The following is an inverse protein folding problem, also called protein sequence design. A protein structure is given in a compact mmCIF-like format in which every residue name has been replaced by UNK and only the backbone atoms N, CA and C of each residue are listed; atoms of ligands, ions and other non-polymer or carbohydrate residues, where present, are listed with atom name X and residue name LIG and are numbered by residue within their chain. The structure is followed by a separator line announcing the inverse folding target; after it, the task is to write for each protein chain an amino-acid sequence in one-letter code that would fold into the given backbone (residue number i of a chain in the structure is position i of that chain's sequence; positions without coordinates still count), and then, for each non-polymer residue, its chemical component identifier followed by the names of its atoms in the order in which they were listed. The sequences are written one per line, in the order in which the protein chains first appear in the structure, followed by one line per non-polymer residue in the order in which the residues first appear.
data_IF_463503297621
#
_entry.id   IF_463503297621
#
_cell.length_a   1.000
_cell.length_b   1.000
_cell.length_c   1.000
_cell.angle_alpha   90.00
_cell.angle_beta   90.00
_cell.angle_gamma   90.00
#
_symmetry.space_group_name_H-M   'P 1'
#
loop_
_entity.id
_entity.type
_entity.pdbx_description
1 polymer ?
#
# COMPACT_ATOMS: atom_id res chain seq x y z
N UNK A 1 35.35 50.96 -22.10
CA UNK A 1 35.51 51.06 -21.08
C UNK A 1 33.89 51.89 -20.29
N UNK A 2 32.52 51.67 -20.99
CA UNK A 2 31.66 52.39 -20.80
C UNK A 2 30.64 51.52 -21.09
N UNK A 3 30.88 50.38 -21.37
CA UNK A 3 30.00 49.35 -21.71
C UNK A 3 29.88 48.56 -20.76
N UNK A 4 31.12 48.05 -19.97
CA UNK A 4 30.97 46.96 -19.11
C UNK A 4 30.10 47.92 -17.93
N UNK A 5 30.12 48.61 -17.90
CA UNK A 5 30.02 49.51 -16.35
C UNK A 5 28.07 49.09 -16.45
N UNK A 6 27.80 49.70 -17.33
CA UNK A 6 26.02 49.07 -17.79
C UNK A 6 25.48 47.79 -17.62
N UNK A 7 26.34 46.76 -17.81
CA UNK A 7 26.17 45.12 -17.93
C UNK A 7 26.09 44.35 -16.01
N UNK A 8 26.94 45.26 -15.31
CA UNK A 8 26.88 45.06 -13.86
C UNK A 8 26.35 46.17 -12.89
N UNK A 9 25.53 46.81 -13.81
CA UNK A 9 24.35 47.54 -12.93
C UNK A 9 23.02 46.77 -13.11
N UNK A 10 22.74 46.43 -14.23
CA UNK A 10 21.60 45.32 -15.21
C UNK A 10 21.56 44.80 -14.07
N UNK A 11 22.74 43.48 -13.99
CA UNK A 11 23.02 42.44 -13.21
C UNK A 11 22.88 42.38 -11.64
N UNK A 12 23.31 44.03 -10.83
CA UNK A 12 23.20 44.13 -9.43
C UNK A 12 21.66 44.36 -9.12
N UNK A 13 21.33 45.37 -10.40
CA UNK A 13 19.22 45.45 -10.34
C UNK A 13 18.26 44.09 -9.73
N UNK A 14 19.03 43.35 -11.00
CA UNK A 14 18.48 41.74 -11.21
C UNK A 14 18.19 40.58 -10.29
N UNK A 15 19.67 40.70 -9.64
CA UNK A 15 19.63 39.99 -8.25
C UNK A 15 19.12 40.47 -7.16
N UNK A 16 18.67 42.11 -7.08
CA UNK A 16 18.19 42.34 -6.12
C UNK A 16 16.15 42.60 -6.42
N UNK A 17 16.03 42.03 -7.59
CA UNK A 17 14.50 41.72 -7.59
C UNK A 17 14.14 40.64 -7.55
N UNK A 18 15.20 39.53 -7.66
CA UNK A 18 15.15 38.12 -7.57
C UNK A 18 15.01 37.98 -6.02
N UNK A 19 15.60 38.42 -5.02
CA UNK A 19 15.44 38.12 -3.56
C UNK A 19 14.48 38.49 -2.97
N UNK A 20 13.63 40.01 -3.60
CA UNK A 20 12.27 40.17 -2.73
C UNK A 20 11.66 39.52 -3.25
N UNK A 21 11.35 39.00 -4.64
CA UNK A 21 10.52 38.20 -4.96
C UNK A 21 10.23 36.85 -3.91
N UNK A 22 11.35 36.62 -3.48
CA UNK A 22 10.94 35.30 -2.81
C UNK A 22 10.81 35.06 -1.33
N UNK A 23 10.52 36.19 -0.53
CA UNK A 23 10.33 36.61 0.92
C UNK A 23 8.89 36.92 1.23
N UNK A 24 8.07 37.15 0.09
CA UNK A 24 6.72 36.89 0.28
C UNK A 24 5.48 35.44 -0.23
N UNK A 25 6.77 34.01 0.43
CA UNK A 25 5.74 33.58 0.79
C UNK A 25 4.87 33.76 2.34
N UNK A 26 4.24 34.45 2.80
CA UNK A 26 3.87 34.40 3.50
C UNK A 26 3.68 33.42 4.86
N UNK A 27 4.41 33.96 5.86
CA UNK A 27 3.83 32.85 7.10
C UNK A 27 2.27 33.63 6.72
N UNK A 28 1.34 32.53 6.79
CA UNK A 28 -0.04 32.54 7.09
C UNK A 28 0.88 31.70 8.76
N UNK A 29 0.57 32.76 9.67
CA UNK A 29 1.11 32.61 11.08
C UNK A 29 -0.36 31.53 11.10
N UNK A 30 -0.77 30.43 11.26
CA UNK A 30 -1.45 29.69 11.86
C UNK A 30 -1.53 30.34 13.35
N UNK A 31 -2.66 31.19 13.55
CA UNK A 31 -3.05 31.63 14.80
C UNK A 31 -3.24 30.31 16.00
N UNK A 32 -2.28 30.83 17.02
CA UNK A 32 -2.20 29.54 17.95
C UNK A 32 -3.46 30.17 18.29
N UNK A 33 -4.71 28.93 18.01
CA UNK A 33 -5.66 28.58 19.37
C UNK A 33 -5.36 28.43 20.61
N UNK A 34 -5.77 30.20 21.67
CA UNK A 34 -5.31 29.68 22.65
C UNK A 34 -6.27 28.46 23.43
N UNK A 35 -5.72 27.97 24.64
CA UNK A 35 -6.59 27.02 25.32
C UNK A 35 -7.57 27.15 25.90
N UNK A 36 -8.08 28.21 25.58
CA UNK A 36 -9.93 28.82 25.91
C UNK A 36 -10.45 28.33 24.41
N UNK A 37 -10.34 28.18 23.31
CA UNK A 37 -10.75 28.18 22.12
C UNK A 37 -11.11 26.61 22.29
N UNK A 38 -10.77 25.72 23.22
CA UNK A 38 -11.15 24.42 22.67
C UNK A 38 -12.11 24.46 23.38
N UNK A 39 -13.68 23.49 23.37
CA UNK A 39 -14.55 23.08 24.21
C UNK A 39 -14.72 21.66 24.86
N UNK A 40 -13.92 21.28 24.46
CA UNK A 40 -14.12 19.78 24.02
C UNK A 40 -15.55 18.83 23.61
N UNK A 41 -15.24 17.45 23.31
CA UNK A 41 -16.60 16.47 22.42
C UNK A 41 -17.46 16.66 23.11
N UNK A 42 -17.59 16.97 24.37
CA UNK A 42 -19.45 16.96 24.71
C UNK A 42 -20.12 17.84 24.60
N UNK A 43 -19.14 18.92 24.18
CA UNK A 43 -20.29 20.08 23.54
C UNK A 43 -20.55 20.27 22.10
N UNK A 44 -19.79 19.19 21.20
CA UNK A 44 -20.30 19.05 20.25
C UNK A 44 -21.58 18.17 19.92
N UNK A 45 -21.90 16.94 21.24
CA UNK A 45 -22.88 16.15 20.86
C UNK A 45 -24.80 16.67 20.84
N UNK A 46 -24.71 17.89 21.42
CA UNK A 46 -26.36 17.92 21.08
C UNK A 46 -26.43 18.14 19.68
N UNK A 47 -25.67 18.36 19.22
CA UNK A 47 -26.00 18.80 17.38
C UNK A 47 -25.37 18.12 17.14
N UNK A 48 -24.39 17.33 16.92
CA UNK A 48 -23.78 16.35 16.18
C UNK A 48 -24.09 14.47 17.20
N UNK A 49 -25.00 14.13 17.62
CA UNK A 49 -25.35 13.27 17.78
C UNK A 49 -24.84 11.75 17.69
N UNK A 50 -25.23 11.63 16.37
CA UNK A 50 -24.91 10.18 14.99
C UNK A 50 -23.52 10.13 15.17
N UNK A 51 -22.64 11.39 15.31
CA UNK A 51 -21.25 11.19 14.97
C UNK A 51 -20.71 11.09 16.08
N UNK A 52 -20.97 11.88 17.05
CA UNK A 52 -20.45 11.42 18.70
C UNK A 52 -20.79 9.98 19.06
N UNK A 53 -21.66 9.66 18.91
CA UNK A 53 -22.00 7.97 19.23
C UNK A 53 -21.09 7.24 18.32
N UNK A 54 -20.83 7.11 17.17
CA UNK A 54 -20.13 6.93 16.24
C UNK A 54 -18.89 6.79 16.43
N UNK A 55 -18.35 7.99 16.78
CA UNK A 55 -17.01 8.19 17.40
C UNK A 55 -16.36 7.59 18.25
N UNK A 56 -17.48 7.52 19.13
CA UNK A 56 -17.26 7.41 21.03
C UNK A 56 -16.40 5.40 20.91
N UNK A 57 -16.73 5.09 19.86
CA UNK A 57 -16.17 3.73 19.48
C UNK A 57 -15.18 3.10 18.93
N UNK A 58 -14.45 4.18 18.39
CA UNK A 58 -12.92 4.15 17.84
C UNK A 58 -11.77 4.32 18.71
N UNK A 59 -10.76 4.00 17.98
CA UNK A 59 -9.40 4.15 18.72
C UNK A 59 -9.44 5.39 19.07
N UNK A 60 -9.79 6.46 18.51
CA UNK A 60 -9.48 8.06 18.21
C UNK A 60 -10.32 8.33 19.65
N UNK A 61 -11.41 8.11 19.59
CA UNK A 61 -12.43 8.49 21.07
C UNK A 61 -11.33 7.91 22.55
N UNK A 62 -10.62 6.97 22.56
CA UNK A 62 -9.82 6.59 23.78
C UNK A 62 -8.61 7.17 24.27
N UNK A 63 -8.29 8.21 22.75
CA UNK A 63 -7.11 8.80 23.34
C UNK A 63 -6.78 9.69 24.18
N UNK A 64 -8.31 10.20 25.04
CA UNK A 64 -8.24 11.22 25.93
C UNK A 64 -7.45 10.21 27.30
N UNK A 65 -8.08 8.73 27.35
CA UNK A 65 -7.50 7.87 28.38
C UNK A 65 -6.34 7.34 28.64
N UNK A 66 -5.47 7.78 27.60
CA UNK A 66 -4.17 7.43 27.68
C UNK A 66 -3.60 8.51 28.19
N UNK A 67 -2.77 8.26 29.47
CA UNK A 67 -1.51 8.98 30.20
C UNK A 67 -0.65 10.06 29.17
N UNK A 68 0.28 9.19 28.06
CA UNK A 68 0.98 10.31 26.95
C UNK A 68 -0.37 11.37 25.86
N UNK A 69 -1.23 11.51 26.60
CA UNK A 69 -2.25 12.47 25.39
C UNK A 69 -2.94 13.27 26.75
N UNK A 70 -2.57 13.38 27.51
CA UNK A 70 -3.58 14.03 28.69
C UNK A 70 -3.42 15.35 28.40
N UNK A 71 -2.30 16.15 28.06
CA UNK A 71 -1.93 17.73 27.64
C UNK A 71 -2.14 18.26 26.32
N UNK A 72 -2.91 16.55 25.39
CA UNK A 72 -2.60 16.60 23.72
C UNK A 72 -4.46 17.30 23.71
N UNK A 73 -4.95 17.61 22.72
CA UNK A 73 -6.07 17.75 21.87
C UNK A 73 -6.21 16.95 21.23
N UNK A 74 -7.94 16.48 21.96
CA UNK A 74 -8.38 14.70 21.98
C UNK A 74 -9.58 14.74 21.16
N UNK A 75 -9.99 13.67 20.76
CA UNK A 75 -11.59 13.83 20.13
C UNK A 75 -11.66 14.83 18.89
N UNK A 76 -12.90 15.40 18.87
CA UNK A 76 -13.43 15.61 17.54
C UNK A 76 -12.62 17.13 17.08
N UNK A 77 -12.23 17.97 18.47
CA UNK A 77 -11.50 19.12 18.14
C UNK A 77 -9.61 19.05 17.32
N UNK A 78 -9.51 17.84 17.77
CA UNK A 78 -7.83 16.80 17.17
C UNK A 78 -7.98 17.36 15.82
N UNK A 79 -9.14 16.88 14.85
CA UNK A 79 -9.11 17.07 13.50
C UNK A 79 -10.04 18.32 13.14
N UNK A 80 -11.12 19.00 13.61
CA UNK A 80 -11.93 20.26 13.28
C UNK A 80 -11.45 20.73 13.91
N UNK A 81 -10.46 21.07 14.54
CA UNK A 81 -9.81 22.35 14.76
C UNK A 81 -10.75 22.85 16.40
N UNK A 82 -10.16 24.41 17.21
CA UNK A 82 -11.38 24.53 17.95
C UNK A 82 -12.41 24.50 17.94
N UNK A 83 -13.83 24.41 18.33
CA UNK A 83 -15.04 24.63 18.30
C UNK A 83 -15.30 25.91 18.84
N UNK A 84 -15.39 26.44 19.92
CA UNK A 84 -15.66 27.34 20.71
C UNK A 84 -16.44 28.51 19.47
N UNK A 85 -16.01 29.13 18.83
CA UNK A 85 -16.78 30.35 17.63
C UNK A 85 -17.71 29.48 17.22
N UNK A 86 -17.75 27.96 16.94
CA UNK A 86 -18.66 27.19 15.75
C UNK A 86 -19.65 26.53 17.00
N UNK A 87 -19.59 26.29 18.29
CA UNK A 87 -20.74 26.24 19.05
C UNK A 87 -21.28 27.42 19.75
N UNK A 88 -21.00 28.77 19.59
CA UNK A 88 -21.48 29.82 20.09
C UNK A 88 -22.62 30.78 18.87
N UNK A 89 -22.30 30.65 17.71
CA UNK A 89 -22.58 31.13 16.34
C UNK A 89 -23.14 30.29 15.95
N UNK A 90 -23.14 28.92 15.56
CA UNK A 90 -23.44 28.15 14.81
C UNK A 90 -23.40 28.21 13.25
N UNK A 91 -21.83 28.87 13.37
CA UNK A 91 -21.50 28.57 11.56
C UNK A 91 -20.72 28.28 11.30
N UNK A 92 -20.57 27.26 10.39
CA UNK A 92 -19.78 25.73 9.68
C UNK A 92 -18.66 26.55 9.04
N UNK A 93 -18.19 27.78 8.85
CA UNK A 93 -17.54 28.41 9.00
C UNK A 93 -16.16 28.48 9.57
N UNK A 94 -16.22 28.27 10.89
CA UNK A 94 -15.92 28.80 12.30
C UNK A 94 -15.01 27.56 12.59
N UNK A 95 -15.46 26.14 11.77
CA UNK A 95 -14.45 25.18 12.15
C UNK A 95 -14.39 24.31 11.00
N UNK A 96 -13.36 23.52 11.21
CA UNK A 96 -12.85 22.75 10.04
C UNK A 96 -13.59 21.87 9.29
N UNK A 97 -14.39 21.81 7.99
CA UNK A 97 -15.76 21.36 7.56
C UNK A 97 -14.18 20.40 6.65
N UNK A 98 -14.20 19.07 6.45
CA UNK A 98 -13.57 18.19 5.48
C UNK A 98 -14.65 18.39 4.41
N UNK A 99 -15.86 18.75 4.29
CA UNK A 99 -16.75 18.48 2.84
C UNK A 99 -16.15 18.75 1.78
N UNK A 100 -15.71 19.91 1.60
CA UNK A 100 -14.99 20.73 0.27
C UNK A 100 -13.45 20.90 -0.01
N UNK A 101 -12.87 20.11 1.11
CA UNK A 101 -11.37 19.47 0.80
C UNK A 101 -11.24 17.99 0.30
N UNK A 102 -9.61 18.62 -0.91
CA UNK A 102 -9.26 17.48 -1.33
C UNK A 102 -9.12 15.90 -0.71
N UNK A 103 -8.74 14.89 -0.98
CA UNK A 103 -8.26 13.88 -0.49
C UNK A 103 -6.92 13.82 0.17
N UNK A 104 -6.08 14.61 -0.76
CA UNK A 104 -4.82 15.29 -0.17
C UNK A 104 -4.86 16.04 1.46
N UNK A 105 -5.75 17.06 0.99
CA UNK A 105 -6.04 18.46 2.28
C UNK A 105 -6.56 17.33 3.56
N UNK A 106 -6.95 16.59 3.06
CA UNK A 106 -8.09 15.57 4.25
C UNK A 106 -7.05 14.29 4.95
N UNK A 107 -5.86 14.32 4.33
CA UNK A 107 -4.69 13.26 4.51
C UNK A 107 -3.93 14.14 5.22
N UNK A 108 -3.33 15.26 5.02
CA UNK A 108 -2.85 16.37 5.86
C UNK A 108 -2.83 16.26 6.80
N UNK A 109 -4.11 16.56 7.15
CA UNK A 109 -4.88 16.87 9.13
C UNK A 109 -4.62 15.10 9.79
N UNK A 110 -4.35 14.10 9.18
CA UNK A 110 -4.36 12.80 9.37
C UNK A 110 -2.67 12.52 9.81
N UNK A 111 -2.11 13.14 8.90
CA UNK A 111 -0.57 12.98 8.64
C UNK A 111 0.07 13.61 9.87
N UNK A 112 -0.47 14.63 10.32
CA UNK A 112 -0.11 15.20 11.88
C UNK A 112 0.03 14.82 12.56
N UNK A 113 -0.19 13.50 13.07
CA UNK A 113 0.00 12.34 13.93
C UNK A 113 0.56 11.12 13.35
N UNK A 114 0.07 10.72 12.48
CA UNK A 114 -0.02 9.47 11.53
C UNK A 114 1.32 9.22 10.65
N UNK A 115 2.57 10.37 10.53
CA UNK A 115 3.55 10.85 9.65
C UNK A 115 4.54 9.94 10.56
N UNK A 116 6.04 9.58 10.20
CA UNK A 116 6.52 9.54 11.04
C UNK A 116 6.50 7.68 11.34
N UNK A 117 5.28 6.72 10.91
CA UNK A 117 5.04 5.66 11.56
C UNK A 117 5.74 4.74 10.02
N UNK A 118 6.54 3.80 10.34
CA UNK A 118 7.54 2.97 9.24
C UNK A 118 6.57 2.49 8.01
N UNK A 119 5.23 2.04 8.28
CA UNK A 119 4.20 1.43 7.14
C UNK A 119 3.69 3.46 6.52
N UNK A 120 3.39 4.07 6.50
CA UNK A 120 2.99 5.52 6.12
C UNK A 120 3.77 6.40 5.84
N UNK A 121 5.33 5.80 6.08
CA UNK A 121 6.27 7.18 5.64
C UNK A 121 6.28 7.38 4.02
N UNK A 122 5.99 6.43 3.52
CA UNK A 122 5.92 6.68 2.03
C UNK A 122 4.88 7.27 1.30
N UNK A 123 3.56 7.22 2.47
CA UNK A 123 2.62 7.94 2.05
C UNK A 123 2.39 8.88 0.36
N UNK A 124 2.99 9.41 1.14
CA UNK A 124 3.04 11.11 0.11
C UNK A 124 4.13 10.84 -1.21
N UNK A 125 4.13 9.46 -1.27
CA UNK A 125 5.23 8.67 -2.60
C UNK A 125 4.49 7.58 -2.93
N UNK A 126 3.58 7.45 -2.54
CA UNK A 126 2.69 6.02 -3.04
C UNK A 126 1.87 6.75 -4.56
N UNK A 127 1.33 5.64 -4.66
CA UNK A 127 0.51 5.62 -6.03
C UNK A 127 -0.48 5.85 -5.87
N UNK A 128 -1.69 5.73 -4.53
CA UNK A 128 -2.43 6.01 -3.73
C UNK A 128 -2.44 7.92 -3.86
N UNK A 129 -1.40 8.47 -3.50
CA UNK A 129 -1.68 9.97 -2.98
C UNK A 129 -1.35 10.35 -4.50
N UNK A 130 -0.08 10.00 -5.59
CA UNK A 130 -0.41 10.74 -6.85
C UNK A 130 -1.74 10.50 -7.47
N UNK A 131 -2.70 9.78 -7.01
CA UNK A 131 -3.81 9.88 -7.93
C UNK A 131 -5.26 10.49 -6.96
N UNK A 132 -4.46 11.10 -6.06
CA UNK A 132 -5.36 11.78 -5.47
C UNK A 132 -6.67 10.52 -4.48
N UNK A 133 -5.96 9.50 -3.93
CA UNK A 133 -6.57 9.43 -2.95
C UNK A 133 -5.86 8.93 -1.91
N UNK A 134 -7.03 9.44 -0.64
CA UNK A 134 -6.48 9.97 0.26
C UNK A 134 -7.09 8.77 1.92
N UNK A 135 -6.67 8.99 2.83
CA UNK A 135 -7.05 8.62 4.22
C UNK A 135 -8.72 7.84 4.17
N UNK A 136 -9.15 8.99 3.99
CA UNK A 136 -10.52 8.84 3.93
C UNK A 136 -11.18 7.82 2.83
N UNK A 137 -10.70 8.18 1.62
CA UNK A 137 -11.23 6.95 0.53
C UNK A 137 -11.62 5.42 0.91
N UNK A 138 -10.51 4.91 2.20
CA UNK A 138 -10.23 3.76 2.48
C UNK A 138 -10.83 3.54 4.38
N UNK A 139 -10.58 4.62 4.90
CA UNK A 139 -10.98 4.93 6.41
C UNK A 139 -12.05 5.63 6.54
N UNK A 140 -12.46 5.54 7.75
CA UNK A 140 -13.73 6.05 8.56
C UNK A 140 -13.18 6.84 10.06
N UNK A 141 -13.23 7.75 10.38
CA UNK A 141 -13.09 8.08 11.45
C UNK A 141 -13.87 8.39 12.87
N UNK A 142 -15.54 8.95 12.11
CA UNK A 142 -16.49 8.59 12.84
C UNK A 142 -17.49 7.43 12.68
N UNK A 143 -17.02 6.13 11.95
CA UNK A 143 -18.36 5.40 11.96
C UNK A 143 -17.71 3.89 11.99
N UNK A 144 -18.16 2.96 12.55
CA UNK A 144 -18.20 2.03 12.39
C UNK A 144 -18.85 2.35 11.03
N UNK A 145 -18.46 1.47 10.12
CA UNK A 145 -19.49 0.73 9.10
C UNK A 145 -20.73 -0.02 9.79
N UNK A 146 -21.60 0.54 9.99
CA UNK A 146 -22.67 -0.13 10.77
C UNK A 146 -23.21 -1.16 9.97
N UNK A 147 -22.61 -1.74 8.63
CA UNK A 147 -23.29 -2.73 8.19
C UNK A 147 -22.59 -3.63 8.55
N UNK A 148 -23.34 -4.18 9.89
CA UNK A 148 -23.06 -5.48 10.08
C UNK A 148 -23.74 -6.75 8.87
N UNK A 149 -24.48 -6.00 8.20
CA UNK A 149 -25.26 -7.18 7.16
C UNK A 149 -24.31 -6.98 6.00
N UNK A 150 -23.32 -6.58 5.53
CA UNK A 150 -22.46 -6.74 4.78
C UNK A 150 -21.36 -8.25 5.02
N UNK A 151 -21.12 -8.23 6.51
CA UNK A 151 -20.64 -9.49 6.76
C UNK A 151 -21.23 -10.44 7.10
N UNK A 152 -22.66 -10.09 7.27
CA UNK A 152 -23.32 -11.52 7.08
C UNK A 152 -23.49 -11.87 5.53
N UNK A 153 -23.09 -11.23 4.71
CA UNK A 153 -23.44 -12.13 2.94
C UNK A 153 -22.15 -12.63 2.62
N UNK A 154 -21.36 -12.90 3.22
CA UNK A 154 -20.61 -13.69 2.70
C UNK A 154 -20.68 -15.23 3.64
N UNK A 155 -21.95 -15.94 3.63
CA UNK A 155 -21.87 -16.92 3.97
C UNK A 155 -20.80 -18.41 3.51
N UNK A 156 -19.82 -18.31 3.64
CA UNK A 156 -19.19 -19.50 3.50
C UNK A 156 -19.46 -20.74 3.71
N UNK A 157 -19.56 -21.37 2.66
CA UNK A 157 -20.53 -23.07 2.48
C UNK A 157 -19.43 -23.47 2.84
N UNK A 158 -19.58 -24.41 4.41
CA UNK A 158 -18.51 -24.80 5.20
C UNK A 158 -18.07 -24.55 6.41
N UNK A 159 -17.89 -23.90 6.55
CA UNK A 159 -17.61 -23.77 8.49
C UNK A 159 -18.43 -23.00 9.28
N UNK A 160 -19.33 -23.66 10.15
CA UNK A 160 -20.06 -23.27 10.84
C UNK A 160 -19.30 -22.52 12.37
N UNK A 161 -20.06 -21.40 12.58
CA UNK A 161 -19.43 -20.82 13.82
C UNK A 161 -18.09 -20.61 14.52
N UNK A 162 -17.37 -19.39 13.82
CA UNK A 162 -16.18 -19.08 14.35
C UNK A 162 -16.41 -17.56 14.11
N UNK A 163 -16.95 -16.64 14.28
CA UNK A 163 -17.05 -15.20 14.51
C UNK A 163 -15.61 -15.07 14.91
N UNK A 164 -15.14 -14.29 13.34
CA UNK A 164 -13.53 -14.44 13.13
C UNK A 164 -13.71 -12.64 13.33
N UNK A 165 -12.72 -12.00 14.31
CA UNK A 165 -13.00 -10.71 15.03
C UNK A 165 -12.59 -9.80 13.54
N UNK A 166 -13.53 -8.85 13.47
CA UNK A 166 -13.90 -8.29 12.32
C UNK A 166 -12.59 -6.88 12.64
N UNK A 167 -11.51 -7.50 12.00
CA UNK A 167 -9.98 -6.26 12.17
C UNK A 167 -10.80 -5.24 11.21
N UNK A 168 -11.73 -5.07 10.35
CA UNK A 168 -11.69 -3.49 10.16
C UNK A 168 -12.57 -2.53 10.95
N UNK A 169 -13.16 -3.03 12.14
CA UNK A 169 -13.66 -1.91 13.28
C UNK A 169 -11.99 -1.32 13.56
N UNK A 170 -10.86 -2.47 14.11
CA UNK A 170 -9.67 -2.04 14.55
C UNK A 170 -8.97 -0.83 14.17
N UNK A 171 -9.12 -1.13 12.21
CA UNK A 171 -7.67 -0.36 11.55
C UNK A 171 -9.43 0.92 10.84
N UNK A 172 -10.25 0.85 11.41
CA UNK A 172 -11.02 2.23 11.18
C UNK A 172 -11.54 1.68 9.16
N UNK A 173 -11.51 0.46 8.99
CA UNK A 173 -11.52 0.39 7.51
C UNK A 173 -13.38 0.31 6.90
N UNK A 174 -13.83 1.17 5.94
CA UNK A 174 -14.95 1.18 5.42
C UNK A 174 -15.57 0.12 5.35
N UNK A 175 -14.96 -0.75 5.09
CA UNK A 175 -15.40 -1.96 4.59
C UNK A 175 -14.13 -3.20 4.76
N UNK A 176 -14.07 -4.44 4.48
CA UNK A 176 -13.01 -5.17 4.91
C UNK A 176 -12.36 -5.64 3.68
N UNK A 177 -11.33 -6.00 3.72
CA UNK A 177 -10.61 -6.99 2.18
C UNK A 177 -11.06 -8.33 2.26
N UNK A 178 -10.82 -8.59 1.26
CA UNK A 178 -10.64 -7.64 -0.29
C UNK A 178 -11.83 -6.83 -0.92
N UNK A 179 -13.12 -6.34 -0.73
CA UNK A 179 -14.01 -5.56 -1.19
C UNK A 179 -13.57 -4.24 -1.05
N UNK A 180 -13.22 -3.99 0.06
CA UNK A 180 -12.72 -2.31 -0.26
C UNK A 180 -11.59 -2.08 -1.49
N UNK A 181 -10.64 -3.32 -1.52
CA UNK A 181 -9.60 -2.76 -2.41
C UNK A 181 -10.15 -3.15 -4.32
N UNK A 182 -11.28 -4.10 -4.18
CA UNK A 182 -11.70 -4.42 -5.68
C UNK A 182 -12.70 -3.43 -5.67
N UNK A 183 -13.27 -2.70 -5.31
CA UNK A 183 -13.97 -1.63 -5.53
C UNK A 183 -13.67 -0.46 -6.04
N UNK A 184 -12.54 -0.16 -6.17
CA UNK A 184 -11.52 0.88 -7.35
C UNK A 184 -11.01 -0.49 -7.92
N UNK A 185 -10.32 -1.89 -7.65
CA UNK A 185 -9.34 -2.51 -8.39
C UNK A 185 -9.88 -3.87 -8.91
N UNK A 186 -10.89 -3.65 -9.75
CA UNK A 186 -11.78 -4.75 -10.37
C UNK A 186 -11.29 -5.17 -11.43
N UNK A 187 -10.19 -4.73 -12.19
CA UNK A 187 -9.41 -5.76 -12.89
C UNK A 187 -9.10 -6.66 -12.56
N UNK A 188 -8.33 -7.09 -11.90
CA UNK A 188 -7.52 -8.02 -10.89
C UNK A 188 -8.35 -9.36 -10.50
N UNK A 189 -10.13 -8.79 -10.03
CA UNK A 189 -10.99 -10.30 -9.78
C UNK A 189 -11.05 -11.01 -10.44
N UNK A 190 -10.78 -11.19 -11.56
CA UNK A 190 -10.93 -12.19 -12.63
C UNK A 190 -9.52 -12.87 -12.15
N UNK A 191 -8.37 -12.57 -11.96
CA UNK A 191 -7.33 -13.18 -11.66
C UNK A 191 -7.37 -14.45 -10.44
N UNK A 192 -8.42 -13.91 -9.53
CA UNK A 192 -8.32 -14.33 -8.31
C UNK A 192 -9.88 -15.32 -8.65
N UNK A 193 -10.40 -15.26 -9.28
CA UNK A 193 -11.15 -16.44 -10.04
C UNK A 193 -10.83 -17.54 -10.98
N UNK A 194 -9.34 -17.55 -11.49
CA UNK A 194 -9.22 -18.62 -12.32
C UNK A 194 -8.59 -19.70 -11.28
N UNK A 195 -8.78 -21.11 -12.05
CA UNK A 195 -8.51 -22.56 -11.73
C UNK A 195 -7.40 -22.51 -10.00
N UNK A 196 -6.32 -21.95 -10.43
CA UNK A 196 -5.14 -21.92 -9.84
C UNK A 196 -4.93 -20.17 -9.06
N UNK A 197 -5.33 -20.26 -7.95
CA UNK A 197 -5.00 -18.53 -7.11
C UNK A 197 -4.74 -18.45 -5.58
N UNK A 198 -3.97 -17.27 -5.38
CA UNK A 198 -4.12 -17.49 -3.90
C UNK A 198 -5.76 -17.62 -3.41
N UNK A 199 -5.97 -17.80 -2.27
CA UNK A 199 -7.48 -17.86 -1.47
C UNK A 199 -7.68 -16.34 -1.14
N UNK A 200 -7.52 -15.37 -1.94
CA UNK A 200 -7.90 -13.72 -1.58
C UNK A 200 -9.61 -13.39 -1.69
N UNK A 201 -10.06 -14.25 -2.03
CA UNK A 201 -11.50 -13.85 -2.55
C UNK A 201 -12.27 -14.87 -1.38
N UNK A 202 -11.41 -15.60 -1.01
CA UNK A 202 -11.77 -17.08 0.06
C UNK A 202 -11.67 -16.41 1.70
N UNK A 203 -11.09 -15.18 1.64
CA UNK A 203 -10.97 -14.54 2.80
C UNK A 203 -9.40 -15.24 3.69
N UNK A 204 -8.72 -15.89 2.93
CA UNK A 204 -7.57 -17.02 4.07
C UNK A 204 -6.66 -15.90 3.48
N UNK A 205 -6.70 -14.91 3.00
CA UNK A 205 -5.78 -13.96 2.27
C UNK A 205 -6.01 -12.45 2.08
N UNK A 206 -5.41 -11.62 2.38
CA UNK A 206 -5.78 -9.77 1.96
C UNK A 206 -4.75 -9.47 0.92
N UNK A 207 -5.49 -8.68 0.39
CA UNK A 207 -4.62 -7.89 -0.59
C UNK A 207 -3.44 -7.17 0.21
N UNK A 208 -3.26 -6.54 1.37
CA UNK A 208 -2.55 -6.45 2.39
C UNK A 208 -1.61 -7.15 2.87
N UNK A 209 -1.86 -8.26 2.57
CA UNK A 209 -0.41 -9.12 3.13
C UNK A 209 0.93 -9.31 1.97
N UNK A 210 0.77 -8.82 1.07
CA UNK A 210 1.38 -8.34 -0.54
C UNK A 210 1.92 -6.98 -0.43
N UNK A 211 0.53 -6.08 -0.92
CA UNK A 211 0.73 -4.90 -1.19
C UNK A 211 0.76 -3.82 0.13
N UNK A 212 1.37 -2.52 -0.20
CA UNK A 212 1.19 -1.49 1.27
C UNK A 212 0.58 -0.55 0.32
N UNK A 213 -0.74 -0.62 1.25
CA UNK A 213 -1.73 0.55 0.20
C UNK A 213 -1.34 1.72 0.92
N UNK A 214 -0.12 2.32 1.64
CA UNK A 214 0.00 3.62 2.16
C UNK A 214 1.08 3.97 1.68
N UNK A 215 1.59 3.04 0.47
CA UNK A 215 2.73 3.86 -0.17
C UNK A 215 4.03 2.50 0.62
N UNK A 216 4.95 2.16 -1.06
CA UNK A 216 6.30 1.58 -1.07
C UNK A 216 7.12 1.81 -1.42
N UNK A 217 8.58 1.55 -1.78
CA UNK A 217 9.50 1.80 -2.82
C UNK A 217 9.48 0.58 -3.54
N UNK A 218 8.90 -0.52 -3.59
CA UNK A 218 8.76 -2.04 -4.47
C UNK A 218 7.60 -0.91 -5.82
N UNK A 219 7.81 -1.77 -7.12
CA UNK A 219 7.00 -2.16 -7.93
C UNK A 219 5.50 -2.27 -7.31
N UNK A 220 4.45 -2.02 -7.91
CA UNK A 220 2.98 -2.20 -7.59
C UNK A 220 3.09 -2.13 -6.14
N UNK A 221 3.52 -1.42 -4.99
CA UNK A 221 4.04 -1.38 -3.32
C UNK A 221 3.83 -2.83 -2.65
N UNK A 222 4.50 -3.45 -3.61
CA UNK A 222 4.88 -4.41 -2.74
C UNK A 222 4.92 -4.55 -1.37
N UNK A 223 4.80 -5.25 -0.33
CA UNK A 223 5.42 -5.27 0.49
C UNK A 223 6.94 -5.51 1.15
N UNK A 224 8.13 -4.66 1.35
CA UNK A 224 9.08 -5.61 1.43
C UNK A 224 9.51 -5.92 2.89
N UNK A 225 10.74 -6.54 2.71
CA UNK A 225 11.59 -7.00 3.61
C UNK A 225 13.24 -6.75 3.26
N UNK A 226 13.06 -7.36 1.83
CA UNK A 226 14.47 -6.99 1.46
C UNK A 226 14.29 -7.62 0.04
N UNK A 227 14.53 -7.07 -0.81
CA UNK A 227 13.96 -7.55 -2.67
C UNK A 227 13.09 -7.12 -2.38
N UNK A 228 12.65 -7.36 -4.21
CA UNK A 228 11.22 -7.63 -4.69
C UNK A 228 9.95 -8.79 -4.45
N UNK A 229 10.94 -9.70 -3.72
CA UNK A 229 10.06 -10.89 -3.43
C UNK A 229 9.91 -10.80 -2.19
N UNK A 230 9.82 -10.14 -1.35
CA UNK A 230 9.68 -10.11 0.12
C UNK A 230 8.72 -10.56 0.48
N UNK A 231 7.59 -10.23 -0.20
CA UNK A 231 5.71 -10.62 0.08
C UNK A 231 5.97 -11.73 -0.03
N UNK A 232 6.64 -12.83 -1.06
CA UNK A 232 6.18 -13.88 -1.45
C UNK A 232 7.20 -14.68 -0.83
N UNK A 233 8.46 -14.37 0.18
CA UNK A 233 9.12 -15.54 1.08
C UNK A 233 8.57 -15.38 2.32
N UNK A 234 8.30 -14.64 2.87
CA UNK A 234 7.52 -14.45 3.81
C UNK A 234 6.54 -15.56 4.16
N UNK A 235 6.02 -16.57 3.56
CA UNK A 235 4.99 -17.24 3.30
C UNK A 235 5.80 -18.70 2.66
N UNK A 236 6.60 -18.84 1.57
CA UNK A 236 7.46 -19.40 0.60
C UNK A 236 9.00 -19.33 0.90
N UNK A 237 9.01 -19.11 2.23
CA UNK A 237 10.84 -18.95 3.11
C UNK A 237 11.70 -20.15 2.11
N UNK A 238 11.06 -21.33 1.89
CA UNK A 238 11.46 -22.40 0.96
C UNK A 238 12.17 -22.25 0.07
N UNK A 239 11.99 -21.24 -0.54
CA UNK A 239 12.46 -20.43 -2.00
C UNK A 239 13.60 -19.25 -1.83
N UNK A 240 13.86 -18.67 -0.43
CA UNK A 240 14.86 -18.10 -0.15
C UNK A 240 16.03 -17.97 -0.33
N UNK A 241 16.53 -19.15 -0.39
CA UNK A 241 17.85 -19.33 -0.39
C UNK A 241 18.37 -19.45 1.23
N UNK A 242 19.86 -19.25 1.20
CA UNK A 242 20.31 -18.82 0.74
C UNK A 242 20.77 -20.65 0.18
N UNK A 243 21.08 -19.86 -1.72
CA UNK A 243 21.33 -20.93 -2.31
C UNK A 243 22.71 -21.35 -3.03
N UNK A 244 23.78 -22.33 -2.83
CA UNK A 244 25.24 -22.35 -3.93
C UNK A 244 25.06 -21.47 -5.12
N UNK A 245 24.09 -22.64 -5.65
CA UNK A 245 23.85 -21.61 -7.33
C UNK A 245 22.47 -21.41 -7.50
N UNK A 246 22.65 -19.84 -7.77
CA UNK A 246 20.76 -19.10 -7.99
C UNK A 246 20.62 -18.96 -9.33
N UNK A 247 19.69 -19.16 -9.68
CA UNK A 247 18.87 -19.18 -10.76
C UNK A 247 18.76 -17.73 -11.19
N UNK A 248 19.47 -16.81 -11.99
CA UNK A 248 19.68 -15.26 -12.29
C UNK A 248 18.11 -14.43 -12.77
N UNK A 249 17.04 -14.97 -13.04
CA UNK A 249 15.79 -14.28 -13.12
C UNK A 249 15.17 -13.75 -11.34
N UNK A 250 15.75 -14.84 -10.64
CA UNK A 250 14.69 -14.42 -9.27
C UNK A 250 15.86 -12.97 -8.53
N UNK A 251 16.86 -12.95 -9.10
CA UNK A 251 17.23 -11.68 -8.50
C UNK A 251 17.54 -10.40 -9.33
N UNK A 252 16.98 -10.49 -10.73
CA UNK A 252 16.97 -10.01 -11.80
C UNK A 252 15.09 -8.85 -11.71
N UNK A 253 14.09 -10.01 -11.83
CA UNK A 253 12.84 -10.42 -12.22
C UNK A 253 11.82 -11.07 -10.82
N UNK A 254 12.61 -11.37 -10.00
CA UNK A 254 11.73 -12.50 -9.33
C UNK A 254 10.92 -13.21 -9.48
N UNK A 255 10.02 -13.76 -8.51
CA UNK A 255 9.57 -14.41 -8.64
C UNK A 255 8.28 -14.41 -9.62
N UNK A 256 7.65 -13.20 -9.91
CA UNK A 256 6.82 -12.79 -11.07
C UNK A 256 7.17 -12.64 -12.41
N UNK A 257 9.05 -13.07 -12.68
CA UNK A 257 9.37 -13.84 -13.85
C UNK A 257 8.41 -14.83 -14.63
N UNK A 258 7.98 -15.86 -13.82
CA UNK A 258 7.69 -17.41 -13.89
C UNK A 258 6.10 -17.22 -13.55
N UNK A 259 5.55 -16.43 -12.50
CA UNK A 259 3.99 -16.90 -11.77
C UNK A 259 3.18 -15.57 -11.76
N UNK A 260 2.15 -15.56 -12.06
CA UNK A 260 0.88 -14.77 -11.77
C UNK A 260 0.52 -14.88 -10.18
N UNK A 261 0.80 -13.99 -9.01
CA UNK A 261 0.53 -14.35 -8.38
C UNK A 261 -1.30 -14.24 -7.64
N UNK A 262 -1.91 -13.28 -8.70
CA UNK A 262 -3.55 -12.99 -8.54
C UNK A 262 -4.14 -14.72 -9.06
N UNK A 263 -3.18 -15.37 -9.86
CA UNK A 263 -4.42 -16.57 -10.73
C UNK A 263 -3.78 -16.66 -11.97
N UNK A 264 -3.86 -18.34 -11.89
CA UNK A 264 -3.92 -18.81 -13.60
C UNK A 264 -4.40 -19.62 -14.29
N UNK A 265 -5.07 -19.64 -15.19
CA UNK A 265 -5.00 -21.14 -15.60
C UNK A 265 -4.27 -22.50 -15.44
N UNK A 266 -3.23 -22.15 -15.11
CA UNK A 266 -1.97 -23.25 -15.42
C UNK A 266 -1.75 -23.19 -13.70
N UNK A 267 -1.52 -25.07 -13.23
CA UNK A 267 -1.19 -25.18 -11.99
C UNK A 267 -0.16 -24.37 -11.59
N UNK A 268 0.57 -24.27 -10.36
CA UNK A 268 1.42 -23.55 -9.72
C UNK A 268 1.57 -21.96 -9.92
N UNK A 269 0.63 -21.00 -10.47
CA UNK A 269 0.35 -20.01 -10.52
C UNK A 269 1.37 -19.49 -11.79
N UNK A 270 1.83 -20.05 -13.24
CA UNK A 270 2.72 -20.11 -14.02
C UNK A 270 2.39 -20.00 -14.98
N UNK A 271 2.75 -18.99 -15.86
CA UNK A 271 2.52 -18.07 -16.72
C UNK A 271 1.74 -18.86 -17.94
N UNK A 272 2.84 -19.60 -18.72
CA UNK A 272 2.86 -21.07 -19.39
C UNK A 272 1.93 -22.02 -18.85
N UNK A 273 0.99 -23.01 -19.77
CA UNK A 273 0.60 -24.48 -19.29
C UNK A 273 1.56 -25.18 -19.76
N UNK A 274 2.81 -24.77 -20.24
CA UNK A 274 3.97 -26.23 -20.42
C UNK A 274 4.64 -25.19 -19.87
N UNK A 275 5.80 -26.08 -18.94
CA UNK A 275 7.04 -25.81 -18.51
C UNK A 275 8.03 -25.27 -19.52
N UNK A 276 7.98 -26.15 -20.43
CA UNK A 276 9.56 -25.49 -21.43
C UNK A 276 8.92 -24.35 -22.10
N UNK A 277 8.08 -24.15 -22.65
CA UNK A 277 7.88 -22.95 -23.04
C UNK A 277 7.88 -21.92 -22.22
N UNK A 278 8.00 -22.12 -21.06
CA UNK A 278 8.18 -21.07 -19.80
C UNK A 278 9.43 -20.89 -20.01
N UNK A 279 10.78 -22.31 -19.82
CA UNK A 279 12.31 -22.22 -19.93
C UNK A 279 12.25 -21.32 -20.94
N UNK A 280 12.18 -21.68 -22.23
CA UNK A 280 12.27 -20.93 -23.70
C UNK A 280 12.33 -19.70 -23.94
N UNK A 281 11.32 -18.52 -23.10
CA UNK A 281 10.84 -17.38 -22.85
C UNK A 281 12.51 -16.93 -22.99
N UNK A 282 13.82 -17.47 -22.25
CA UNK A 282 15.08 -17.06 -21.97
C UNK A 282 15.87 -17.76 -21.80
N UNK A 283 15.63 -19.08 -22.49
CA UNK A 283 16.97 -20.33 -22.78
C UNK A 283 16.90 -20.81 -24.13
N UNK A 284 17.88 -20.87 -24.96
CA UNK A 284 17.51 -21.89 -26.19
C UNK A 284 17.73 -23.24 -25.65
N UNK A 285 17.48 -23.52 -26.82
CA UNK A 285 17.55 -25.59 -26.55
C UNK A 285 19.00 -25.95 -27.09
N UNK A 286 20.06 -24.94 -28.42
CA UNK A 286 20.92 -25.27 -28.23
C UNK A 286 21.67 -24.44 -27.20
N UNK A 287 21.54 -25.16 -26.21
CA UNK A 287 23.01 -25.13 -24.79
C UNK A 287 24.26 -25.51 -25.64
N UNK A 288 25.13 -25.15 -26.31
CA UNK A 288 26.62 -24.65 -26.50
C UNK A 288 27.06 -24.92 -25.01
N UNK A 289 27.50 -26.22 -24.55
CA UNK A 289 28.22 -26.00 -23.37
C UNK A 289 29.70 -25.71 -24.01
N UNK A 290 30.30 -24.94 -23.81
CA UNK A 290 31.15 -24.14 -24.55
C UNK A 290 31.85 -24.33 -25.64
N UNK A 291 32.47 -23.35 -26.45
CA UNK A 291 32.87 -23.55 -27.99
C UNK A 291 33.73 -24.57 -28.15
N UNK A 292 34.21 -25.42 -27.07
CA UNK A 292 35.28 -27.06 -27.19
C UNK A 292 34.29 -27.83 -26.93
N UNK A 293 32.80 -28.25 -26.67
CA UNK A 293 32.45 -29.41 -25.93
C UNK A 293 31.43 -29.86 -27.48
N UNK A 294 31.70 -31.29 -27.71
CA UNK A 294 30.85 -31.53 -28.95
C UNK A 294 28.85 -31.06 -28.25
N UNK A 295 28.61 -30.99 -29.08
CA UNK A 295 27.04 -30.62 -28.49
C UNK A 295 26.52 -31.99 -28.22
N UNK A 296 26.08 -32.23 -27.03
CA UNK A 296 25.51 -33.55 -26.30
C UNK A 296 23.82 -33.63 -27.06
N UNK A 297 23.65 -34.50 -26.81
CA UNK A 297 22.21 -34.80 -27.59
C UNK A 297 20.98 -33.72 -27.18
N UNK A 298 21.07 -32.88 -28.11
CA UNK A 298 19.80 -31.63 -28.03
C UNK A 298 18.51 -32.46 -27.48
N UNK A 299 18.49 -31.50 -26.70
CA UNK A 299 16.85 -32.01 -25.86
C UNK A 299 16.15 -31.89 -26.64
N UNK A 300 15.56 -32.79 -27.21
CA UNK A 300 14.21 -32.97 -27.84
C UNK A 300 13.18 -32.90 -27.45
N UNK A 301 12.94 -31.38 -27.48
CA UNK A 301 11.00 -31.05 -26.63
C UNK A 301 10.33 -31.75 -26.70
N UNK A 302 9.92 -32.07 -28.00
CA UNK A 302 8.88 -32.34 -28.50
C UNK A 302 7.66 -34.33 -28.30
N UNK A 303 9.53 -34.40 -27.99
CA UNK A 303 9.03 -36.09 -27.83
C UNK A 303 9.80 -36.44 -26.43
N UNK A 304 11.19 -35.79 -25.46
CA UNK A 304 11.66 -36.50 -24.47
C UNK A 304 11.41 -35.46 -23.00
N UNK A 305 11.21 -34.14 -23.48
CA UNK A 305 11.74 -32.84 -22.61
C UNK A 305 10.62 -31.98 -22.54
N UNK A 306 9.26 -32.46 -22.44
CA UNK A 306 8.00 -31.39 -22.42
C UNK A 306 8.20 -30.32 -21.30
N UNK A 307 9.09 -30.97 -20.52
CA UNK A 307 9.21 -30.32 -18.82
C UNK A 307 11.01 -30.63 -18.44
N UNK A 308 11.12 -29.11 -18.70
CA UNK A 308 13.22 -28.95 -17.88
C UNK A 308 13.01 -29.37 -16.62
N UNK A 309 11.84 -29.25 -15.84
CA UNK A 309 11.74 -29.48 -14.34
C UNK A 309 11.88 -30.69 -13.86
N UNK A 310 11.38 -31.94 -14.86
CA UNK A 310 11.88 -33.46 -14.59
C UNK A 310 13.32 -33.45 -14.14
N UNK A 311 13.99 -32.76 -14.85
CA UNK A 311 15.54 -32.97 -14.48
C UNK A 311 16.09 -31.87 -13.88
N UNK A 312 15.84 -30.19 -14.40
CA UNK A 312 16.22 -29.67 -13.36
C UNK A 312 15.17 -28.96 -12.44
N UNK A 313 14.96 -29.81 -11.29
CA UNK A 313 14.10 -29.66 -10.05
C UNK A 313 14.27 -28.73 -8.87
N UNK A 314 15.56 -28.71 -9.39
CA UNK A 314 15.55 -27.28 -8.32
C UNK A 314 15.98 -26.00 -8.68
N UNK A 315 15.13 -25.54 -9.65
CA UNK A 315 14.84 -24.40 -10.51
C UNK A 315 14.67 -23.04 -10.03
N UNK A 316 14.40 -22.74 -8.30
CA UNK A 316 14.28 -21.42 -7.56
C UNK A 316 15.70 -21.81 -6.86
N UNK A 317 16.95 -22.26 -6.96
CA UNK A 317 18.64 -22.39 -6.73
C UNK A 317 18.67 -23.83 -5.89
N UNK A 318 19.41 -24.15 -6.40
CA UNK A 318 20.43 -25.38 -5.85
C UNK A 318 21.24 -25.41 -4.76
N UNK A 319 21.73 -25.89 -3.79
CA UNK A 319 23.16 -26.16 -2.83
C UNK A 319 24.18 -27.07 -2.98
N UNK A 320 24.00 -27.88 -4.57
CA UNK A 320 24.56 -29.12 -4.75
C UNK A 320 25.41 -28.59 -6.70
N UNK A 321 24.18 -28.34 -7.64
CA UNK A 321 24.84 -28.42 -9.16
C UNK A 321 24.22 -26.97 -9.80
N UNK A 322 24.90 -26.61 -10.42
CA UNK A 322 24.74 -25.69 -10.91
C UNK A 322 24.07 -25.72 -12.14
N UNK A 323 23.21 -26.59 -12.65
CA UNK A 323 22.47 -27.05 -13.70
C UNK A 323 21.17 -27.39 -12.74
N UNK A 324 21.00 -27.19 -11.56
CA UNK A 324 20.00 -27.38 -10.55
C UNK A 324 18.88 -28.55 -10.80
N UNK A 325 20.23 -29.70 -10.83
CA UNK A 325 19.72 -31.26 -10.87
C UNK A 325 19.54 -31.36 -9.00
N UNK A 326 19.17 -33.02 -9.23
CA UNK A 326 19.00 -32.81 -7.75
C UNK A 326 20.14 -32.76 -6.30
#
# INVERSE_FOLDING_TARGET
MKLVSRVKLIVLVLSAAGVISCGIWTNLSRASASDNDYVGSDACKDCHEDQFKAFSHTSHARLASISSWKDKVTGCEACHGPGKAHTEEGDPAKIISFKNKSPKQISETCLTCHAGKEERNNFRRGEHWRNDVGCTDCHSSHSFPGNRNIAKSITFIGTANAEKPDFSTRLLLKTGEPQLCIGCHNEVKPDFNKPFHHKVLEGAMKCSDCHNPHGGFELKQTRLATGADAACIKCHADKQGPFTYEHAPLKTEGCAACHTPHGSSNPRLLKFSRVNQLCLTCHSVDHGVGADEPAGPTHNQNTQYASCTNCHVKIHGSRSHPAFFR
#
